data_IF_617591916576
#
_entry.id   IF_617591916576
#
_cell.length_a   1.000
_cell.length_b   1.000
_cell.length_c   1.000
_cell.angle_alpha   90.00
_cell.angle_beta   90.00
_cell.angle_gamma   90.00
#
_symmetry.space_group_name_H-M   'P 1'
#
loop_
_entity.id
_entity.type
_entity.pdbx_description
1 polymer ?
#
# COMPACT_ATOMS: atom_id res chain seq x y z
N UNK A 1 -8.45 4.97 12.78
CA UNK A 1 -8.19 3.55 11.79
C UNK A 1 -9.02 3.97 10.93
N UNK A 2 -8.97 3.60 9.45
CA UNK A 2 -9.26 3.70 8.52
C UNK A 2 -8.91 2.46 7.20
N UNK A 3 -10.25 1.31 7.32
CA UNK A 3 -10.42 0.29 6.44
C UNK A 3 -9.18 0.62 5.04
N UNK A 4 -8.91 -0.61 4.99
CA UNK A 4 -8.06 -0.40 3.83
C UNK A 4 -8.73 -1.53 3.29
N UNK A 5 -8.87 -1.52 1.74
CA UNK A 5 -8.95 -3.13 1.40
C UNK A 5 -7.53 -3.43 0.15
N UNK A 6 -7.45 -4.55 -0.37
CA UNK A 6 -5.61 -4.74 -1.05
C UNK A 6 -6.11 -6.14 -1.33
N UNK A 7 -4.63 -6.76 -2.03
CA UNK A 7 -4.71 -7.89 -2.61
C UNK A 7 -3.05 -8.09 -1.86
N UNK A 8 -2.70 -8.77 -1.11
CA UNK A 8 -1.80 -9.50 -0.64
C UNK A 8 -0.81 -11.17 -1.14
N UNK A 9 0.27 -11.36 -1.25
CA UNK A 9 0.50 -12.75 -0.62
C UNK A 9 0.65 -13.11 1.01
N UNK A 10 0.63 -14.39 0.96
CA UNK A 10 0.23 -14.63 2.55
C UNK A 10 1.26 -15.58 2.69
N UNK A 11 2.49 -15.82 1.19
CA UNK A 11 3.80 -16.48 1.33
C UNK A 11 4.34 -16.63 0.26
N UNK A 12 5.37 -16.45 0.23
CA UNK A 12 6.14 -16.78 -1.19
C UNK A 12 5.64 -17.83 -2.60
N UNK A 13 4.85 -18.98 -1.97
CA UNK A 13 4.34 -18.92 -3.22
C UNK A 13 2.84 -19.00 -3.21
N UNK A 14 2.48 -18.34 -2.36
CA UNK A 14 0.62 -17.67 -2.75
C UNK A 14 0.48 -16.94 -3.60
N UNK A 15 -0.64 -17.01 -4.81
CA UNK A 15 -0.85 -16.12 -5.78
C UNK A 15 -1.84 -15.00 -4.91
N UNK A 16 -1.47 -13.72 -5.32
CA UNK A 16 -2.51 -12.65 -4.86
C UNK A 16 -3.69 -12.74 -3.93
N UNK A 17 -4.09 -12.43 -3.15
CA UNK A 17 -5.57 -12.73 -2.58
C UNK A 17 -6.35 -11.40 -2.09
N UNK A 18 -7.38 -10.96 -1.75
CA UNK A 18 -7.98 -9.77 -1.00
C UNK A 18 -7.53 -10.16 0.06
N UNK A 19 -7.62 -8.92 0.45
CA UNK A 19 -6.44 -9.04 1.90
C UNK A 19 -7.51 -7.39 2.33
N UNK A 20 -8.02 -7.30 3.84
CA UNK A 20 -8.62 -6.21 4.56
C UNK A 20 -7.41 -5.88 6.24
N UNK A 21 -7.09 -4.44 5.90
CA UNK A 21 -6.40 -4.25 6.98
C UNK A 21 -6.55 -2.82 7.51
N UNK A 22 -6.31 -2.38 8.74
CA UNK A 22 -6.68 -1.11 9.17
C UNK A 22 -5.42 -0.09 8.73
N UNK A 23 -5.26 1.12 8.42
CA UNK A 23 -4.50 2.13 8.66
C UNK A 23 -4.90 3.06 9.23
N UNK A 24 -3.91 3.47 9.86
CA UNK A 24 -3.89 4.87 11.22
C UNK A 24 -4.71 6.06 10.65
N UNK A 25 -5.59 7.03 11.00
CA UNK A 25 -5.84 7.92 10.61
C UNK A 25 -4.46 8.95 10.42
N UNK A 26 -4.84 9.76 9.47
CA UNK A 26 -3.89 10.78 9.16
C UNK A 26 -3.25 11.84 10.38
N UNK A 27 -2.05 11.23 10.48
CA UNK A 27 -1.32 12.35 11.83
C UNK A 27 -1.35 13.83 11.06
N UNK A 28 -0.78 14.98 11.43
CA UNK A 28 -0.40 16.20 11.28
C UNK A 28 0.75 16.85 10.19
N UNK A 29 1.40 15.64 10.05
CA UNK A 29 2.28 15.52 8.70
C UNK A 29 1.84 14.78 7.68
N UNK A 30 0.61 13.82 7.67
CA UNK A 30 0.10 13.23 6.73
C UNK A 30 -0.50 12.85 5.99
N UNK A 31 -0.52 12.99 4.53
CA UNK A 31 -1.55 12.51 3.38
C UNK A 31 -2.20 11.63 3.25
N UNK A 32 -3.71 11.69 3.26
CA UNK A 32 -4.07 10.60 2.69
C UNK A 32 -4.57 10.53 1.51
N UNK A 33 -4.65 9.06 0.56
CA UNK A 33 -4.71 9.09 -0.88
C UNK A 33 -5.73 8.43 -1.41
N UNK A 34 -6.66 8.20 -1.85
CA UNK A 34 -7.45 6.87 -2.42
C UNK A 34 -6.50 6.63 -3.88
N UNK A 35 -6.44 5.61 -4.00
CA UNK A 35 -5.28 5.29 -4.78
C UNK A 35 -6.45 4.83 -6.40
N UNK A 36 -5.97 5.55 -7.08
CA UNK A 36 -6.91 5.49 -8.42
C UNK A 36 -5.97 3.96 -9.67
N UNK A 37 -4.90 4.33 -9.52
CA UNK A 37 -3.83 3.36 -10.44
C UNK A 37 -3.08 3.16 -9.66
N UNK A 38 -2.66 1.94 -9.57
CA UNK A 38 -0.59 1.47 -8.92
C UNK A 38 -0.15 0.84 -10.50
N UNK A 39 0.93 0.88 -10.98
CA UNK A 39 1.74 0.05 -12.06
C UNK A 39 2.28 -0.75 -11.51
N UNK A 40 2.71 -2.04 -11.58
CA UNK A 40 3.22 -3.02 -11.99
C UNK A 40 4.61 -3.26 -12.64
N UNK A 41 5.68 -3.99 -11.99
CA UNK A 41 6.75 -4.08 -12.33
C UNK A 41 7.40 -4.87 -11.79
N UNK A 42 8.94 -5.98 -11.73
CA UNK A 42 9.51 -6.82 -11.38
C UNK A 42 9.57 -6.93 -10.02
N UNK A 43 9.67 -5.67 -9.59
CA UNK A 43 10.27 -5.30 -7.75
C UNK A 43 8.84 -6.04 -7.32
N UNK A 44 7.76 -5.62 -7.75
CA UNK A 44 6.70 -6.41 -7.06
C UNK A 44 6.58 -7.57 -7.19
N UNK A 45 6.67 -8.60 -7.82
CA UNK A 45 7.10 -9.90 -8.49
C UNK A 45 8.09 -10.32 -7.38
N UNK A 46 9.61 -9.61 -7.35
CA UNK A 46 10.49 -10.07 -6.27
C UNK A 46 10.31 -9.95 -4.60
N UNK A 47 9.44 -9.25 -4.44
CA UNK A 47 9.14 -9.14 -3.37
C UNK A 47 7.78 -9.91 -2.58
N UNK A 48 7.02 -10.23 -3.79
CA UNK A 48 5.69 -11.19 -3.47
C UNK A 48 6.38 -12.68 -3.33
N UNK A 49 7.38 -13.09 -3.62
CA UNK A 49 7.59 -14.23 -4.40
C UNK A 49 9.07 -14.52 -3.26
N UNK A 50 9.07 -13.75 -2.48
CA UNK A 50 10.77 -13.21 -1.71
C UNK A 50 11.77 -13.74 -2.18
N UNK A 51 12.32 -13.33 -3.57
CA UNK A 51 13.36 -13.36 -4.16
C UNK A 51 14.57 -12.99 -3.52
N UNK A 52 14.30 -11.86 -2.97
CA UNK A 52 15.29 -10.91 -2.22
C UNK A 52 15.33 -11.56 -0.50
N UNK A 53 14.48 -12.41 -0.37
CA UNK A 53 14.88 -13.36 1.36
C UNK A 53 14.51 -12.42 2.71
N UNK A 54 13.82 -10.86 2.63
CA UNK A 54 13.43 -10.15 3.31
C UNK A 54 11.54 -9.75 3.19
N UNK A 55 10.93 -10.45 2.52
CA UNK A 55 9.43 -10.20 2.58
C UNK A 55 8.94 -10.27 3.81
N UNK A 56 8.08 -9.69 4.51
CA UNK A 56 7.47 -9.82 5.31
C UNK A 56 5.89 -10.07 4.67
N UNK A 57 5.04 -11.09 5.34
CA UNK A 57 3.91 -11.87 4.89
C UNK A 57 2.84 -11.29 6.05
N UNK A 58 1.46 -10.52 5.67
CA UNK A 58 1.47 -10.38 4.51
C UNK A 58 1.86 -9.27 3.93
N UNK A 59 2.15 -9.47 2.47
CA UNK A 59 2.71 -8.36 1.73
C UNK A 59 1.80 -8.01 0.62
N UNK A 60 1.68 -6.72 1.08
CA UNK A 60 1.16 -6.11 -0.31
C UNK A 60 1.74 -5.30 -1.06
N UNK A 61 1.82 -5.75 -2.44
CA UNK A 61 2.95 -4.95 -3.31
C UNK A 61 2.31 -3.61 -3.77
N UNK A 62 2.95 -2.75 -4.45
CA UNK A 62 2.80 -1.95 -5.32
C UNK A 62 3.53 -0.47 -5.05
N UNK A 63 4.28 0.20 -5.88
CA UNK A 63 5.20 1.25 -5.45
C UNK A 63 5.34 2.54 -6.68
N UNK A 64 3.77 2.21 -7.46
CA UNK A 64 3.98 3.38 -8.63
C UNK A 64 2.43 3.45 -8.16
N UNK A 65 2.23 4.56 -7.47
CA UNK A 65 0.42 4.45 -7.38
C UNK A 65 0.38 6.02 -7.86
N UNK A 66 -0.87 6.66 -7.75
CA UNK A 66 -1.18 7.74 -8.77
C UNK A 66 -2.63 7.57 -8.09
N UNK A 67 -2.67 8.15 -7.41
CA UNK A 67 -4.57 9.06 -6.81
C UNK A 67 -4.97 10.16 -6.31
N UNK A 68 -6.02 10.40 -5.85
CA UNK A 68 -6.65 11.75 -5.11
C UNK A 68 -6.19 12.33 -3.68
N UNK A 69 -5.81 13.34 -3.30
CA UNK A 69 -5.60 12.92 -1.60
C UNK A 69 -7.34 13.26 -1.30
N UNK A 70 -7.47 12.64 -0.40
CA UNK A 70 -8.34 12.75 0.49
C UNK A 70 -8.96 13.68 1.83
N UNK A 71 -7.70 13.45 2.34
CA UNK A 71 -6.78 14.15 3.82
C UNK A 71 -6.23 14.52 3.87
N UNK A 72 -5.74 15.58 4.80
CA UNK A 72 -4.18 16.24 5.26
C UNK A 72 -4.65 16.15 6.36
N UNK A 73 -2.95 16.13 6.92
CA UNK A 73 -2.62 16.23 8.68
C UNK A 73 -2.37 18.15 8.49
N UNK A 74 -2.55 18.70 9.57
CA UNK A 74 -2.64 20.30 10.21
C UNK A 74 -1.39 20.96 9.59
N UNK A 75 -0.38 20.21 9.72
CA UNK A 75 0.43 20.86 9.21
C UNK A 75 1.30 20.73 7.70
N UNK A 76 0.63 19.82 6.87
CA UNK A 76 0.35 19.53 5.28
C UNK A 76 0.10 21.08 4.84
N UNK A 77 1.31 21.92 3.69
CA UNK A 77 1.22 22.94 3.26
C UNK A 77 0.62 22.89 1.73
N UNK A 78 1.72 21.50 1.12
CA UNK A 78 2.09 21.16 -0.15
C UNK A 78 0.50 20.47 -0.73
N UNK A 79 -0.16 19.81 -0.10
CA UNK A 79 -1.26 19.37 -0.81
C UNK A 79 -2.68 19.85 0.05
N UNK A 80 -3.72 19.21 -1.22
CA UNK A 80 -5.07 19.70 -0.60
C UNK A 80 -5.98 18.22 -0.88
#
# INVERSE_FOLDING_TARGET
MVKAYSYAAQSAQDVLQPYQFERRTPGDDDVQIDILYCGVCHSDLHTARNEWHNTLYPSVPGHEIVGRVTAVGASVKQFK
#
